data_IF_182280073692
#
_entry.id   IF_182280073692
#
_cell.length_a   1.000
_cell.length_b   1.000
_cell.length_c   1.000
_cell.angle_alpha   90.00
_cell.angle_beta   90.00
_cell.angle_gamma   90.00
#
_symmetry.space_group_name_H-M   'P 1'
#
loop_
_entity.id
_entity.type
_entity.pdbx_description
1 polymer ?
#
# COMPACT_ATOMS: atom_id res chain seq x y z
N UNK A 1 -69.17 14.60 -12.34
CA UNK A 1 -68.96 15.31 -11.17
C UNK A 1 -67.14 15.04 -11.05
N UNK A 2 -66.46 15.64 -10.59
CA UNK A 2 -64.76 15.97 -10.47
C UNK A 2 -65.11 15.50 -8.59
N UNK A 3 -64.19 14.95 -8.15
CA UNK A 3 -63.56 15.49 -6.82
C UNK A 3 -62.37 14.52 -7.28
N UNK A 4 -61.59 16.10 -6.87
CA UNK A 4 -59.53 15.61 -7.05
C UNK A 4 -59.31 15.23 -5.90
N UNK A 5 -58.09 14.93 -5.82
CA UNK A 5 -56.49 14.66 -5.39
C UNK A 5 -56.12 14.00 -4.06
N UNK A 6 -55.25 13.31 -4.08
CA UNK A 6 -54.31 13.41 -3.28
C UNK A 6 -53.10 12.41 -3.17
N UNK A 7 -51.98 12.44 -3.93
CA UNK A 7 -50.21 12.08 -3.72
C UNK A 7 -50.55 12.21 -2.29
N UNK A 8 -50.06 11.18 -2.05
CA UNK A 8 -49.02 10.91 -0.73
C UNK A 8 -47.90 9.99 -0.83
N UNK A 9 -46.96 10.08 -1.73
CA UNK A 9 -45.81 8.83 -1.35
C UNK A 9 -44.92 9.30 0.10
N UNK A 10 -45.32 8.28 0.56
CA UNK A 10 -43.88 8.14 1.70
C UNK A 10 -42.56 7.64 0.92
N UNK A 11 -41.83 8.34 0.73
CA UNK A 11 -40.09 8.21 0.63
C UNK A 11 -39.59 8.13 1.96
N UNK A 12 -39.15 7.14 2.27
CA UNK A 12 -38.43 6.35 3.48
C UNK A 12 -36.32 6.95 2.78
N UNK A 13 -36.22 8.26 3.32
CA UNK A 13 -34.72 8.34 3.18
C UNK A 13 -33.94 7.55 4.62
N UNK A 14 -33.72 6.34 3.91
CA UNK A 14 -32.53 5.55 5.30
C UNK A 14 -31.36 6.72 5.28
N UNK A 15 -31.20 7.57 6.02
CA UNK A 15 -29.84 8.26 6.53
C UNK A 15 -29.04 7.19 6.77
N UNK A 16 -28.48 6.32 5.87
CA UNK A 16 -27.05 5.82 6.11
C UNK A 16 -26.01 6.61 6.89
N UNK A 17 -25.88 6.31 8.07
CA UNK A 17 -24.83 7.11 8.58
C UNK A 17 -23.29 7.00 7.88
N UNK A 18 -23.38 7.71 6.98
CA UNK A 18 -21.40 8.30 6.59
C UNK A 18 -20.66 8.42 7.86
N UNK A 19 -20.22 7.44 8.57
CA UNK A 19 -18.95 8.12 9.22
C UNK A 19 -18.01 8.02 9.00
N UNK A 20 -17.11 8.68 9.07
CA UNK A 20 -15.90 9.27 8.36
C UNK A 20 -15.22 7.74 7.46
N UNK A 21 -15.10 8.12 6.32
CA UNK A 21 -14.26 7.81 5.09
C UNK A 21 -12.80 8.06 5.51
N UNK A 22 -12.21 7.36 6.00
CA UNK A 22 -10.84 7.73 6.39
C UNK A 22 -9.71 7.50 4.62
N UNK A 23 -9.81 7.74 4.07
CA UNK A 23 -9.60 7.78 2.64
C UNK A 23 -8.48 6.87 2.65
N UNK A 24 -7.89 6.09 2.37
CA UNK A 24 -6.19 5.29 1.64
C UNK A 24 -5.90 6.23 0.74
N UNK A 25 -5.00 7.11 1.61
CA UNK A 25 -4.13 7.72 0.53
C UNK A 25 -2.86 6.85 -0.16
N UNK A 26 -3.04 6.70 -1.36
CA UNK A 26 -2.18 5.88 -1.85
C UNK A 26 -2.42 6.67 -3.75
N UNK A 27 -1.60 7.61 -3.67
CA UNK A 27 -1.07 7.50 -5.17
C UNK A 27 -0.98 6.53 -6.22
N UNK A 28 -1.97 6.65 -6.75
CA UNK A 28 -1.53 5.72 -7.92
C UNK A 28 -0.94 6.24 -9.44
N UNK A 29 0.08 6.93 -8.93
CA UNK A 29 0.79 7.91 -10.31
C UNK A 29 1.29 6.61 -10.60
N UNK A 30 0.65 6.49 -12.23
CA UNK A 30 2.33 5.63 -12.64
C UNK A 30 3.67 5.81 -12.79
N UNK A 31 3.94 4.15 -12.10
CA UNK A 31 5.13 4.24 -11.51
C UNK A 31 6.04 4.04 -11.93
N UNK A 32 6.12 3.83 -13.58
CA UNK A 32 6.37 3.71 -14.88
C UNK A 32 6.97 4.39 -15.79
N UNK A 33 5.62 5.83 -16.13
CA UNK A 33 6.24 7.38 -16.51
C UNK A 33 7.95 7.53 -16.29
N UNK A 34 8.62 7.34 -15.42
CA UNK A 34 9.30 8.21 -15.10
C UNK A 34 10.71 7.60 -15.60
N UNK A 35 11.43 8.06 -16.36
CA UNK A 35 12.77 8.00 -16.83
C UNK A 35 13.35 8.76 -15.24
N UNK A 36 14.08 8.64 -15.31
CA UNK A 36 14.69 9.10 -13.61
C UNK A 36 15.07 10.02 -13.50
N UNK A 37 14.56 11.04 -14.08
CA UNK A 37 14.44 12.42 -14.41
C UNK A 37 15.77 13.21 -13.99
N UNK A 38 17.11 12.33 -14.63
CA UNK A 38 17.74 12.68 -15.14
C UNK A 38 18.34 13.77 -15.49
N UNK A 39 18.54 15.02 -15.14
CA UNK A 39 18.87 16.18 -15.67
C UNK A 39 17.24 17.14 -15.35
N UNK A 40 16.65 16.53 -14.44
CA UNK A 40 15.62 18.18 -14.38
C UNK A 40 16.23 18.52 -12.58
N UNK A 41 15.12 19.27 -12.38
CA UNK A 41 15.67 20.41 -11.45
C UNK A 41 14.77 19.96 -10.62
N UNK A 42 14.91 19.73 -9.21
CA UNK A 42 14.10 18.91 -8.09
C UNK A 42 14.05 19.82 -7.05
N UNK A 43 12.89 20.08 -6.95
CA UNK A 43 12.51 21.39 -5.82
C UNK A 43 12.36 20.99 -4.55
N UNK A 44 13.05 21.51 -3.43
CA UNK A 44 12.79 20.50 -1.97
C UNK A 44 12.62 22.17 -1.12
N UNK A 45 12.10 21.28 0.13
CA UNK A 45 12.27 21.78 1.63
C UNK A 45 13.03 21.51 2.06
N UNK A 46 14.47 22.23 2.87
CA UNK A 46 15.15 21.33 3.72
C UNK A 46 15.31 22.32 4.37
N UNK A 47 15.08 22.02 6.05
CA UNK A 47 15.10 22.70 7.01
C UNK A 47 14.51 23.88 7.29
N UNK A 48 13.25 23.99 6.35
CA UNK A 48 12.29 24.77 6.43
C UNK A 48 12.77 25.74 4.78
N UNK A 49 13.45 25.44 4.67
CA UNK A 49 14.11 26.36 3.35
C UNK A 49 13.62 25.93 2.22
N UNK A 50 13.14 26.43 0.87
CA UNK A 50 13.07 26.05 -0.19
C UNK A 50 14.73 25.80 -0.86
N UNK A 51 14.97 24.51 -1.50
CA UNK A 51 16.27 24.17 -2.08
C UNK A 51 16.30 23.69 -3.48
N UNK A 52 16.83 23.69 -4.43
CA UNK A 52 16.67 23.36 -5.93
C UNK A 52 18.12 22.72 -6.56
N UNK A 53 18.03 21.80 -6.78
CA UNK A 53 19.48 20.99 -7.49
C UNK A 53 18.79 20.75 -8.32
N UNK A 54 19.76 20.22 -9.66
CA UNK A 54 20.03 19.23 -10.75
C UNK A 54 20.24 17.70 -10.13
N UNK A 55 18.61 16.70 -10.74
CA UNK A 55 19.00 15.84 -10.37
C UNK A 55 20.38 14.86 -11.16
N UNK A 56 21.21 14.52 -10.68
CA UNK A 56 21.94 13.72 -11.43
C UNK A 56 22.32 12.33 -11.37
N UNK A 57 21.47 11.88 -10.13
CA UNK A 57 21.13 10.04 -9.88
C UNK A 57 20.68 9.64 -11.05
N UNK A 58 21.47 8.54 -11.74
CA UNK A 58 20.88 7.81 -12.68
C UNK A 58 20.76 6.52 -12.39
N UNK A 59 21.48 6.06 -10.96
CA UNK A 59 21.02 4.96 -10.26
C UNK A 59 21.89 3.81 -11.13
N UNK A 60 23.09 4.75 -11.15
CA UNK A 60 24.10 3.35 -10.98
C UNK A 60 25.09 3.66 -9.45
N UNK A 61 25.47 2.30 -8.76
CA UNK A 61 25.96 2.61 -7.78
C UNK A 61 27.09 3.02 -7.68
N UNK A 62 27.93 4.03 -8.13
CA UNK A 62 29.09 4.32 -7.39
C UNK A 62 29.33 5.29 -6.70
N UNK A 63 30.45 5.22 -5.24
CA UNK A 63 30.43 6.18 -4.37
C UNK A 63 31.37 7.26 -4.79
N UNK A 64 31.48 7.90 -3.73
CA UNK A 64 32.25 9.75 -3.99
C UNK A 64 32.18 10.71 -4.88
N UNK A 65 32.05 11.80 -5.25
CA UNK A 65 32.93 12.70 -3.58
C UNK A 65 31.44 13.81 -3.71
N UNK A 66 31.35 14.67 -2.69
CA UNK A 66 30.91 15.81 -2.48
C UNK A 66 30.86 17.06 -3.73
N UNK A 67 30.00 17.55 -3.95
CA UNK A 67 29.95 18.89 -4.90
C UNK A 67 30.64 20.07 -4.51
N UNK A 68 31.88 20.25 -4.92
CA UNK A 68 32.81 21.07 -5.24
C UNK A 68 32.02 22.63 -5.19
N UNK A 69 32.22 23.72 -4.32
CA UNK A 69 31.62 25.27 -3.79
C UNK A 69 31.42 25.34 -5.36
N UNK A 70 30.65 26.49 -6.22
CA UNK A 70 30.78 27.40 -7.43
C UNK A 70 31.18 28.75 -7.36
N UNK A 71 31.85 28.88 -8.19
CA UNK A 71 32.54 30.04 -8.16
C UNK A 71 31.61 31.49 -8.48
N UNK A 72 31.52 32.42 -7.63
CA UNK A 72 30.90 33.55 -7.55
C UNK A 72 30.91 34.72 -8.67
N UNK A 73 29.42 35.19 -9.67
CA UNK A 73 29.38 35.63 -10.57
C UNK A 73 29.92 37.16 -10.29
N UNK A 74 30.70 37.60 -11.49
CA UNK A 74 31.45 38.66 -11.84
C UNK A 74 30.57 39.76 -13.03
N UNK A 75 30.08 41.04 -12.52
CA UNK A 75 30.08 42.00 -12.70
C UNK A 75 29.43 42.37 -14.12
N UNK A 76 28.58 43.65 -13.88
CA UNK A 76 28.04 43.58 -15.03
C UNK A 76 28.55 45.33 -16.21
N UNK A 77 28.18 45.70 -17.37
CA UNK A 77 28.23 46.94 -17.02
C UNK A 77 26.55 47.51 -18.27
N UNK A 78 26.05 48.48 -17.21
CA UNK A 78 25.98 49.56 -17.70
C UNK A 78 25.49 49.90 -18.93
N UNK A 79 23.71 50.21 -18.51
CA UNK A 79 23.50 51.72 -19.17
C UNK A 79 22.87 51.91 -20.59
N UNK A 80 21.86 52.41 -21.55
CA UNK A 80 21.22 53.45 -22.26
C UNK A 80 19.83 53.61 -21.67
N UNK A 81 19.24 54.66 -22.24
CA UNK A 81 17.41 54.53 -21.43
C UNK A 81 16.67 54.62 -22.75
N UNK A 82 15.45 54.96 -21.97
CA UNK A 82 13.94 55.22 -22.10
C UNK A 82 12.77 54.69 -23.03
N UNK A 83 12.02 54.55 -22.57
CA UNK A 83 10.33 54.33 -22.96
C UNK A 83 9.44 54.26 -21.74
N UNK A 84 8.44 54.76 -21.10
CA UNK A 84 7.86 55.42 -20.29
C UNK A 84 6.18 54.71 -20.01
N UNK A 85 5.94 53.77 -19.65
CA UNK A 85 4.46 53.43 -19.60
C UNK A 85 4.35 53.35 -17.93
N UNK A 86 2.99 54.25 -17.42
CA UNK A 86 2.84 53.76 -15.75
C UNK A 86 1.68 52.72 -15.52
N UNK A 87 2.29 51.78 -14.46
CA UNK A 87 1.13 51.21 -13.86
C UNK A 87 0.22 52.34 -13.06
N UNK A 88 -1.15 51.79 -12.90
CA UNK A 88 -2.37 52.30 -12.06
C UNK A 88 -2.45 51.61 -10.88
N UNK A 89 -2.52 52.53 -9.82
CA UNK A 89 -2.70 52.19 -8.04
C UNK A 89 -4.40 52.06 -7.76
N UNK A 90 -4.63 51.00 -7.32
CA UNK A 90 -6.13 50.70 -6.67
C UNK A 90 -5.72 50.55 -5.24
N UNK A 91 -5.98 51.32 -4.52
CA UNK A 91 -5.84 51.57 -3.04
C UNK A 91 -6.72 50.53 -1.98
N UNK A 92 -6.39 50.39 -1.18
CA UNK A 92 -7.16 49.31 -0.47
C UNK A 92 -8.30 50.40 0.52
N UNK A 93 -9.58 50.33 0.62
CA UNK A 93 -10.41 51.09 1.49
C UNK A 93 -10.77 50.38 2.79
N UNK A 94 -10.66 51.37 3.89
CA UNK A 94 -10.71 51.13 5.17
C UNK A 94 -11.79 51.33 5.62
N UNK A 95 -12.50 50.74 6.53
CA UNK A 95 -13.52 51.57 7.80
C UNK A 95 -14.54 51.98 7.76
N UNK A 96 -15.68 52.02 8.99
CA UNK A 96 -15.45 51.61 10.62
C UNK A 96 -16.66 50.74 10.50
N UNK A 97 -16.73 50.25 12.13
CA UNK A 97 -17.22 50.67 13.60
C UNK A 97 -17.63 49.64 14.63
N UNK A 98 -17.19 50.26 15.76
CA UNK A 98 -17.49 50.20 16.75
C UNK A 98 -17.61 48.32 17.68
N UNK A 99 -16.89 48.42 18.77
CA UNK A 99 -17.26 47.57 19.95
C UNK A 99 -18.35 48.32 21.05
N UNK A 100 -18.96 47.09 21.89
CA UNK A 100 -19.06 47.28 23.07
C UNK A 100 -18.74 46.02 23.80
N UNK A 101 -17.92 46.17 24.94
CA UNK A 101 -17.81 45.37 26.19
C UNK A 101 -18.32 44.93 26.76
N UNK A 102 -19.17 43.21 27.28
CA UNK A 102 -19.32 43.18 28.59
C UNK A 102 -18.95 41.03 28.86
N UNK A 103 -18.16 40.84 29.88
CA UNK A 103 -18.50 39.41 30.64
C UNK A 103 -19.41 40.11 31.90
N UNK A 104 -19.67 39.39 32.98
CA UNK A 104 -19.61 37.91 33.15
C UNK A 104 -20.43 37.02 33.64
N UNK A 105 -20.06 35.55 33.85
CA UNK A 105 -20.78 34.56 34.78
C UNK A 105 -22.13 33.85 34.11
N UNK A 106 -21.89 32.44 33.98
CA UNK A 106 -21.63 31.34 35.17
C UNK A 106 -21.59 29.98 34.61
N UNK A 107 -20.34 29.96 35.20
CA UNK A 107 -20.33 27.90 35.42
C UNK A 107 -20.86 27.12 34.94
N UNK A 108 -19.97 25.49 35.28
CA UNK A 108 -20.03 24.43 33.91
C UNK A 108 -20.89 23.21 34.80
N UNK A 109 -20.84 22.18 34.05
CA UNK A 109 -21.13 20.70 34.76
C UNK A 109 -21.77 20.23 33.00
N UNK A 110 -21.50 18.93 32.65
CA UNK A 110 -21.20 18.12 33.06
C UNK A 110 -20.05 16.92 32.27
N UNK A 111 -19.06 16.42 32.99
CA UNK A 111 -18.21 15.51 32.66
C UNK A 111 -18.76 13.95 33.17
N UNK A 112 -19.08 13.70 31.69
CA UNK A 112 -20.04 12.27 32.41
C UNK A 112 -18.44 11.58 31.92
N UNK A 113 -17.71 10.80 32.37
CA UNK A 113 -16.59 9.54 32.59
C UNK A 113 -17.27 8.14 32.77
N UNK A 114 -17.09 7.07 31.80
CA UNK A 114 -18.02 5.91 31.67
C UNK A 114 -16.52 5.13 32.01
N UNK A 115 -16.83 4.13 31.90
CA UNK A 115 -16.06 3.70 33.33
C UNK A 115 -14.45 2.81 32.86
N UNK A 116 -13.61 2.23 32.89
CA UNK A 116 -12.61 1.30 32.82
C UNK A 116 -13.11 -0.14 32.99
N UNK A 117 -12.92 -1.43 32.34
CA UNK A 117 -13.45 -2.60 32.89
C UNK A 117 -12.32 -3.25 32.65
N UNK A 118 -11.88 -4.38 33.43
CA UNK A 118 -10.76 -4.62 34.35
C UNK A 118 -9.81 -5.96 33.60
N UNK A 119 -8.55 -5.53 33.95
CA UNK A 119 -7.77 -6.47 33.94
C UNK A 119 -8.23 -7.89 34.59
N UNK A 120 -7.73 -8.73 33.83
CA UNK A 120 -7.36 -10.63 34.43
C UNK A 120 -5.98 -10.75 34.96
N UNK A 121 -6.28 -11.18 36.23
CA UNK A 121 -4.99 -11.12 37.18
C UNK A 121 -4.45 -12.27 36.66
N UNK A 122 -3.10 -12.64 37.42
CA UNK A 122 -2.20 -14.03 37.77
C UNK A 122 -2.74 -14.67 38.07
N UNK A 123 -2.53 -15.52 37.84
CA UNK A 123 -2.42 -16.90 38.67
C UNK A 123 -0.65 -17.69 37.85
N UNK A 124 0.03 -17.74 39.45
CA UNK A 124 1.07 -18.47 39.77
C UNK A 124 0.65 -19.59 40.16
N UNK A 125 0.99 -21.05 39.57
CA UNK A 125 1.12 -21.86 39.90
C UNK A 125 2.80 -22.54 39.60
N UNK A 126 3.67 -22.96 41.20
CA UNK A 126 4.98 -23.25 40.58
C UNK A 126 5.25 -24.61 40.95
N UNK A 127 5.91 -25.85 40.66
CA UNK A 127 6.34 -26.89 41.16
C UNK A 127 7.51 -27.37 40.23
N UNK A 128 8.80 -27.35 40.02
CA UNK A 128 9.47 -27.83 40.81
C UNK A 128 10.31 -29.08 40.57
N UNK A 129 11.57 -28.93 39.71
CA UNK A 129 12.75 -30.25 40.10
C UNK A 129 13.09 -30.85 38.91
N UNK A 130 14.32 -31.35 38.87
CA UNK A 130 14.63 -32.44 37.90
C UNK A 130 16.11 -32.34 37.38
N UNK A 131 17.24 -32.18 37.98
CA UNK A 131 18.02 -31.75 37.74
C UNK A 131 19.22 -33.37 37.47
N UNK A 132 19.69 -33.28 36.09
CA UNK A 132 20.94 -33.93 36.11
C UNK A 132 21.61 -33.27 34.91
N UNK A 133 22.44 -32.89 34.85
CA UNK A 133 24.56 -32.62 35.06
C UNK A 133 24.64 -33.38 33.91
N UNK A 134 25.82 -32.27 33.15
CA UNK A 134 26.86 -32.58 32.74
C UNK A 134 27.08 -33.51 31.00
N UNK A 135 28.43 -33.11 30.52
CA UNK A 135 29.13 -31.89 30.32
C UNK A 135 29.80 -32.29 28.67
N UNK A 136 30.44 -31.30 28.22
CA UNK A 136 31.06 -31.88 26.83
C UNK A 136 31.37 -30.57 25.98
N UNK A 137 32.40 -30.14 25.91
CA UNK A 137 33.13 -29.01 24.80
C UNK A 137 33.33 -29.50 23.68
N UNK A 138 33.02 -28.53 22.81
CA UNK A 138 34.34 -28.61 21.26
C UNK A 138 33.71 -28.68 20.19
N UNK A 139 34.10 -27.99 19.62
CA UNK A 139 34.43 -27.95 18.05
C UNK A 139 33.78 -28.40 16.75
N UNK A 140 33.36 -27.51 15.76
CA UNK A 140 34.31 -27.13 14.45
C UNK A 140 34.01 -28.39 13.89
N UNK A 141 32.84 -28.34 12.57
CA UNK A 141 33.72 -28.68 11.49
C UNK A 141 32.57 -28.92 10.28
N UNK A 142 32.85 -27.92 9.34
CA UNK A 142 31.91 -28.22 8.36
C UNK A 142 31.87 -29.69 7.39
N UNK A 143 30.97 -30.28 6.63
CA UNK A 143 30.75 -31.42 5.77
C UNK A 143 30.01 -31.05 4.60
N UNK A 144 30.33 -30.16 3.37
CA UNK A 144 29.83 -30.19 2.27
C UNK A 144 29.19 -31.70 1.79
N UNK A 145 27.89 -32.11 2.50
CA UNK A 145 27.22 -32.75 0.89
C UNK A 145 26.66 -32.41 -0.04
N UNK A 146 27.59 -32.67 -1.54
CA UNK A 146 26.93 -33.13 -2.28
C UNK A 146 26.75 -34.44 -2.65
N UNK A 147 25.29 -34.02 -3.63
CA UNK A 147 24.77 -34.71 -4.62
C UNK A 147 23.49 -34.77 -5.11
N UNK A 148 23.56 -34.50 -6.43
CA UNK A 148 21.93 -35.05 -6.99
C UNK A 148 20.62 -34.34 -7.14
N UNK A 149 20.56 -33.52 -8.35
CA UNK A 149 19.49 -33.42 -8.88
C UNK A 149 18.25 -34.10 -9.08
N UNK A 150 17.33 -34.16 -8.60
CA UNK A 150 16.10 -34.56 -9.50
C UNK A 150 14.48 -33.60 -9.30
N UNK A 151 14.30 -33.50 -10.85
CA UNK A 151 13.84 -32.14 -11.00
C UNK A 151 12.52 -32.32 -10.18
N UNK A 152 12.18 -31.30 -9.24
CA UNK A 152 11.01 -31.03 -8.74
C UNK A 152 10.51 -29.69 -9.37
N UNK A 153 9.54 -29.58 -10.23
CA UNK A 153 8.54 -28.63 -10.20
C UNK A 153 8.38 -28.00 -8.80
N UNK A 154 8.54 -26.69 -9.09
CA UNK A 154 8.13 -25.56 -7.82
C UNK A 154 6.90 -25.39 -7.09
N UNK A 155 7.73 -26.13 -5.89
CA UNK A 155 6.94 -26.81 -5.03
C UNK A 155 7.03 -25.06 -4.14
N UNK A 156 6.24 -23.89 -4.09
CA UNK A 156 6.22 -23.16 -2.96
C UNK A 156 6.02 -23.43 -2.00
N UNK A 157 7.04 -22.81 -0.93
CA UNK A 157 7.32 -23.18 0.47
C UNK A 157 5.82 -22.65 1.32
N UNK A 158 5.17 -23.78 1.30
CA UNK A 158 4.03 -23.35 1.99
C UNK A 158 3.78 -24.20 3.58
N UNK A 159 3.43 -23.28 4.34
CA UNK A 159 3.55 -23.74 5.62
C UNK A 159 2.51 -24.61 6.15
N UNK A 160 2.53 -25.37 6.85
CA UNK A 160 1.92 -26.54 7.18
C UNK A 160 1.54 -26.23 9.06
N UNK A 161 2.19 -26.21 9.65
CA UNK A 161 2.13 -25.34 10.94
C UNK A 161 2.37 -23.70 11.42
N UNK A 162 1.76 -23.40 12.37
CA UNK A 162 1.65 -21.94 13.19
C UNK A 162 2.98 -21.30 12.58
N UNK A 163 3.69 -20.67 12.25
CA UNK A 163 5.04 -20.04 11.78
C UNK A 163 4.63 -18.65 12.23
N UNK A 164 5.30 -18.29 13.24
CA UNK A 164 5.44 -16.56 13.76
C UNK A 164 5.91 -15.94 12.15
N UNK A 165 5.65 -14.81 12.08
CA UNK A 165 6.28 -14.06 11.36
C UNK A 165 7.55 -13.71 12.01
N UNK A 166 8.45 -12.84 11.24
CA UNK A 166 10.07 -12.44 11.70
C UNK A 166 9.33 -11.03 12.20
N UNK A 167 10.45 -10.73 12.76
CA UNK A 167 10.07 -9.70 13.79
C UNK A 167 9.96 -8.43 12.41
N UNK A 168 9.09 -7.52 12.98
CA UNK A 168 8.61 -6.12 12.01
C UNK A 168 10.39 -5.43 12.07
N UNK A 169 9.95 -4.79 10.60
CA UNK A 169 11.16 -3.58 10.41
C UNK A 169 10.41 -2.65 10.00
N UNK A 170 10.17 -1.47 10.66
CA UNK A 170 9.86 0.00 9.79
C UNK A 170 11.08 0.53 9.68
N UNK A 171 11.72 0.70 8.37
CA UNK A 171 12.48 1.00 8.05
C UNK A 171 12.04 2.62 7.70
N UNK A 172 12.55 3.61 8.60
CA UNK A 172 12.08 5.35 8.13
C UNK A 172 12.58 5.18 6.72
N UNK A 173 11.72 5.64 5.40
CA UNK A 173 12.10 6.23 4.50
C UNK A 173 12.48 7.87 4.82
N UNK A 174 13.27 8.90 3.82
CA UNK A 174 13.43 10.10 4.02
C UNK A 174 11.53 10.97 3.67
N UNK A 175 11.56 11.79 4.19
CA UNK A 175 10.39 12.21 4.39
C UNK A 175 10.07 12.81 2.55
N UNK A 176 10.44 12.86 1.61
CA UNK A 176 10.12 13.33 0.20
C UNK A 176 9.47 11.90 -0.14
N UNK A 177 10.12 10.20 0.50
CA UNK A 177 8.88 9.19 -0.31
C UNK A 177 8.20 9.06 0.32
N UNK A 178 7.33 9.28 0.64
CA UNK A 178 5.34 9.33 0.53
C UNK A 178 4.81 8.05 0.94
N UNK A 179 4.18 7.61 1.96
CA UNK A 179 4.13 8.85 3.18
C UNK A 179 4.00 7.48 4.35
N UNK A 180 4.28 6.43 3.74
CA UNK A 180 4.08 5.47 4.78
C UNK A 180 4.90 4.09 4.08
N UNK A 181 5.76 3.43 5.11
CA UNK A 181 6.39 2.43 4.89
C UNK A 181 5.57 1.13 5.09
N UNK A 182 5.05 1.16 6.41
CA UNK A 182 4.51 -0.06 7.40
C UNK A 182 5.58 -0.88 7.75
N UNK A 183 5.07 -1.85 7.72
CA UNK A 183 6.08 -3.36 8.01
C UNK A 183 6.48 -4.33 6.86
N UNK A 184 7.51 -4.70 6.84
CA UNK A 184 8.20 -5.00 5.48
C UNK A 184 9.27 -5.83 5.87
N UNK A 185 8.95 -6.77 7.05
CA UNK A 185 9.89 -7.82 7.77
C UNK A 185 11.57 -7.14 7.90
N UNK A 186 11.70 -8.02 8.68
CA UNK A 186 13.10 -7.54 9.59
C UNK A 186 14.21 -8.02 8.58
N UNK A 187 13.67 -9.70 7.51
CA UNK A 187 14.37 -9.70 6.42
C UNK A 187 13.19 -9.21 5.58
N UNK A 188 13.69 -8.51 4.66
CA UNK A 188 12.80 -8.32 3.71
C UNK A 188 11.91 -9.21 3.00
N UNK A 189 10.51 -9.24 3.07
CA UNK A 189 8.95 -9.48 2.51
C UNK A 189 8.68 -11.17 3.73
N UNK A 190 9.47 -11.18 4.90
CA UNK A 190 9.56 -12.04 6.21
C UNK A 190 7.65 -11.67 6.79
N UNK A 191 6.83 -10.64 5.95
CA UNK A 191 6.06 -10.78 6.64
C UNK A 191 4.92 -10.67 6.07
N UNK A 192 4.98 -12.07 4.86
CA UNK A 192 4.27 -12.48 4.33
C UNK A 192 4.48 -13.90 3.98
N UNK A 193 3.77 -14.79 3.96
CA UNK A 193 4.04 -16.09 3.99
C UNK A 193 2.74 -17.20 3.74
N UNK A 194 3.24 -18.13 2.66
CA UNK A 194 2.18 -19.38 1.94
C UNK A 194 1.54 -20.12 3.16
N UNK A 195 0.59 -20.07 3.43
CA UNK A 195 -0.52 -21.00 4.59
C UNK A 195 -1.04 -21.97 3.40
N UNK A 196 -1.32 -23.05 4.58
CA UNK A 196 -2.23 -24.45 4.18
C UNK A 196 -3.73 -23.49 5.00
N UNK A 197 -4.54 -24.12 4.16
CA UNK A 197 -6.02 -23.63 4.62
C UNK A 197 -6.32 -24.05 6.27
N UNK A 198 -5.67 -25.05 6.74
CA UNK A 198 -5.78 -25.72 8.03
C UNK A 198 -5.33 -24.80 8.98
N UNK A 199 -4.67 -24.18 8.99
CA UNK A 199 -3.72 -23.09 9.47
C UNK A 199 -3.98 -21.40 9.20
N UNK A 200 -4.83 -21.44 8.83
CA UNK A 200 -5.05 -20.19 7.69
C UNK A 200 -5.90 -19.14 9.21
N UNK A 201 -7.05 -19.97 9.73
CA UNK A 201 -7.31 -19.18 11.06
C UNK A 201 -6.78 -19.23 12.35
N UNK A 202 -5.25 -19.34 12.51
CA UNK A 202 -4.29 -19.18 13.20
C UNK A 202 -3.80 -17.30 12.93
N UNK A 203 -3.79 -17.00 11.86
CA UNK A 203 -3.46 -15.37 11.34
C UNK A 203 -4.91 -14.82 11.03
N UNK A 204 -4.08 -13.58 11.84
CA UNK A 204 -5.23 -12.22 11.98
C UNK A 204 -5.58 -11.37 10.26
N UNK A 205 -4.38 -11.36 9.70
CA UNK A 205 -4.95 -11.03 8.26
C UNK A 205 -4.59 -12.03 6.72
N UNK A 206 -4.99 -12.29 6.20
CA UNK A 206 -4.63 -13.19 5.37
C UNK A 206 -5.60 -12.85 3.90
N UNK A 207 -4.82 -13.27 2.69
CA UNK A 207 -5.26 -13.30 1.35
C UNK A 207 -6.07 -14.73 0.59
N UNK A 208 -7.10 -15.24 0.57
CA UNK A 208 -7.95 -16.57 0.02
C UNK A 208 -7.35 -16.02 -1.06
N UNK A 209 -6.69 -16.56 -2.06
CA UNK A 209 -6.43 -16.54 -3.33
C UNK A 209 -7.13 -17.70 -4.21
N UNK A 210 -8.14 -17.90 -5.06
CA UNK A 210 -9.21 -18.31 -5.62
C UNK A 210 -9.05 -18.25 -6.69
N UNK A 211 -8.94 -19.36 -7.18
CA UNK A 211 -8.97 -19.47 -9.28
C UNK A 211 -9.93 -19.66 -9.76
N UNK A 212 -9.87 -18.83 -10.52
CA UNK A 212 -11.28 -19.00 -11.88
C UNK A 212 -10.70 -19.31 -12.98
N UNK A 213 -9.50 -19.58 -13.14
CA UNK A 213 -8.70 -19.64 -14.40
C UNK A 213 -9.15 -21.01 -14.90
N UNK A 214 -9.06 -20.82 -16.03
CA UNK A 214 -8.96 -22.49 -16.71
C UNK A 214 -7.40 -23.07 -17.13
N UNK A 215 -6.30 -22.39 -16.93
CA UNK A 215 -5.49 -22.69 -16.71
C UNK A 215 -4.55 -22.60 -15.83
N UNK A 216 -3.31 -22.98 -15.48
CA UNK A 216 -2.13 -22.71 -14.26
C UNK A 216 -2.02 -21.35 -14.70
N UNK A 217 -1.91 -20.07 -13.47
CA UNK A 217 -1.69 -18.77 -13.32
C UNK A 217 -0.71 -18.99 -12.50
N UNK A 218 0.83 -18.13 -12.51
CA UNK A 218 1.71 -17.53 -11.46
C UNK A 218 1.14 -16.82 -10.80
N UNK A 219 1.27 -16.67 -9.84
CA UNK A 219 1.05 -15.66 -8.40
C UNK A 219 2.12 -15.03 -8.00
N UNK A 220 2.58 -13.29 -8.05
CA UNK A 220 3.24 -12.88 -6.82
C UNK A 220 2.92 -12.07 -6.12
N UNK A 221 3.14 -11.82 -5.00
CA UNK A 221 2.71 -10.54 -4.15
C UNK A 221 4.21 -10.11 -3.36
N UNK A 222 4.13 -8.81 -3.17
CA UNK A 222 5.37 -7.87 -2.54
C UNK A 222 5.07 -7.06 -1.72
N UNK A 223 6.10 -6.74 -1.39
CA UNK A 223 5.59 -5.43 -0.32
C UNK A 223 5.28 -3.72 -0.94
N UNK A 224 4.71 -3.27 -0.53
CA UNK A 224 4.88 -1.61 -1.58
C UNK A 224 6.40 -1.16 -1.91
N UNK A 225 7.39 -0.88 -0.77
CA UNK A 225 8.51 -0.66 -0.66
C UNK A 225 8.92 -1.94 -0.19
N UNK A 226 10.32 -2.11 -1.67
CA UNK A 226 11.13 -3.19 -2.08
C UNK A 226 12.38 -3.06 -1.38
N UNK A 227 12.92 -4.33 -1.45
CA UNK A 227 14.52 -4.53 -0.80
C UNK A 227 15.52 -3.20 -0.70
N UNK A 228 15.22 -2.23 -1.48
CA UNK A 228 15.95 -1.27 -1.65
C UNK A 228 15.40 -0.20 -0.89
N UNK A 229 14.13 -0.53 -0.07
CA UNK A 229 13.93 0.41 1.01
C UNK A 229 13.53 1.42 0.14
N UNK A 230 12.92 1.81 -1.26
CA UNK A 230 12.18 2.44 -1.92
C UNK A 230 11.00 2.07 -2.18
N UNK A 231 10.24 3.13 -3.15
CA UNK A 231 8.75 2.79 -4.01
C UNK A 231 9.07 2.09 -4.74
N UNK A 232 9.37 0.28 -5.04
CA UNK A 232 10.17 -0.61 -5.85
C UNK A 232 9.89 -1.67 -5.73
N UNK A 233 8.80 -1.72 -5.05
CA UNK A 233 8.23 -3.63 -4.75
C UNK A 233 7.90 -3.95 -5.40
N UNK A 234 7.47 -3.49 -6.96
CA UNK A 234 7.01 -4.51 -8.05
C UNK A 234 7.46 -4.82 -9.38
N UNK A 235 8.97 -4.39 -8.72
CA UNK A 235 10.00 -5.19 -9.79
C UNK A 235 10.31 -6.38 -10.22
N UNK A 236 9.79 -7.56 -10.70
CA UNK A 236 9.99 -8.66 -11.18
C UNK A 236 11.26 -8.97 -10.51
N UNK A 237 11.25 -10.40 -9.77
CA UNK A 237 12.16 -10.97 -8.56
C UNK A 237 11.85 -10.11 -6.75
N UNK A 238 11.49 -9.00 -7.07
CA UNK A 238 11.16 -8.45 -5.48
C UNK A 238 9.68 -9.53 -5.41
N UNK A 239 9.65 -10.74 -4.78
CA UNK A 239 8.42 -11.22 -4.42
C UNK A 239 8.68 -11.81 -2.91
N UNK A 240 8.03 -11.38 -2.02
CA UNK A 240 7.82 -11.86 -0.79
C UNK A 240 7.22 -13.46 -0.91
N UNK A 241 6.43 -13.76 -1.59
CA UNK A 241 5.87 -14.96 -2.05
C UNK A 241 5.60 -14.85 -3.46
N UNK A 242 5.74 -16.93 -4.03
CA UNK A 242 5.29 -16.74 -5.28
C UNK A 242 4.78 -18.29 -5.28
N UNK A 243 4.48 -17.94 -6.27
CA UNK A 243 3.63 -19.16 -6.41
C UNK A 243 2.58 -19.59 -7.74
N UNK A 244 2.38 -21.10 -8.15
CA UNK A 244 1.73 -21.59 -9.35
C UNK A 244 0.43 -21.47 -8.91
N UNK A 245 -0.57 -21.25 -9.12
CA UNK A 245 -2.00 -21.47 -8.44
C UNK A 245 -2.57 -22.47 -9.84
N UNK A 246 -2.86 -23.60 -9.73
CA UNK A 246 -3.98 -24.47 -10.43
C UNK A 246 -5.36 -24.08 -10.74
N UNK A 247 -5.47 -24.16 -11.57
CA UNK A 247 -7.22 -24.33 -12.08
C UNK A 247 -8.06 -24.77 -11.28
N UNK A 248 -8.98 -23.61 -10.72
CA UNK A 248 -10.06 -23.91 -9.69
C UNK A 248 -9.44 -24.27 -8.46
N UNK A 249 -7.98 -24.11 -7.91
CA UNK A 249 -7.14 -24.24 -6.79
C UNK A 249 -7.52 -22.77 -5.94
N UNK A 250 -7.53 -23.08 -4.50
CA UNK A 250 -7.00 -22.03 -3.44
C UNK A 250 -6.04 -21.93 -2.64
N UNK A 251 -5.38 -21.13 -2.80
CA UNK A 251 -4.28 -20.41 -2.03
C UNK A 251 -3.97 -19.77 -0.74
N UNK A 252 -3.75 -19.90 0.48
CA UNK A 252 -3.88 -18.44 1.23
C UNK A 252 -2.38 -17.93 1.59
N UNK A 253 -2.57 -16.93 1.13
CA UNK A 253 -1.20 -15.70 1.91
C UNK A 253 -1.77 -15.30 3.44
N UNK A 254 -0.79 -15.62 4.56
CA UNK A 254 -0.56 -14.61 5.76
C UNK A 254 0.03 -13.65 5.63
N UNK A 255 -0.66 -12.42 6.27
CA UNK A 255 0.38 -11.08 6.36
C UNK A 255 0.04 -11.04 7.48
N UNK A 256 1.45 -10.49 7.61
CA UNK A 256 1.64 -9.62 9.93
C UNK A 256 1.12 -8.33 9.49
N UNK A 257 0.37 -7.51 10.26
CA UNK A 257 -0.18 -6.71 10.60
C UNK A 257 0.76 -5.17 9.93
N UNK A 258 0.21 -4.63 9.44
CA UNK A 258 0.63 -3.20 9.15
C UNK A 258 1.41 -2.83 7.91
N UNK A 259 1.00 -4.20 6.72
CA UNK A 259 1.78 -4.28 5.91
C UNK A 259 1.08 -3.84 4.49
N UNK A 260 1.92 -2.82 3.67
CA UNK A 260 1.74 -2.83 2.64
C UNK A 260 2.23 -3.48 1.36
N UNK A 261 0.81 -3.76 0.60
CA UNK A 261 1.78 -5.01 -1.44
C UNK A 261 0.89 -4.82 -1.93
N UNK A 262 1.68 -5.49 -2.68
CA UNK A 262 0.53 -5.41 -4.39
C UNK A 262 1.03 -7.21 -4.74
N UNK A 263 -0.21 -7.78 -5.11
CA UNK A 263 0.06 -9.03 -5.56
C UNK A 263 -0.73 -8.95 -7.38
N UNK A 264 0.36 -9.42 -8.30
CA UNK A 264 0.13 -9.89 -9.60
C UNK A 264 -0.16 -11.14 -9.99
N UNK A 265 -1.07 -11.62 -11.22
CA UNK A 265 -1.45 -13.02 -11.60
C UNK A 265 -1.16 -12.69 -12.61
N UNK A 266 -1.10 -13.55 -13.84
CA UNK A 266 -0.92 -14.25 -14.97
C UNK A 266 -0.88 -15.11 -15.22
N UNK A 267 -1.94 -16.04 -16.51
CA UNK A 267 -1.58 -16.84 -17.11
C UNK A 267 -0.25 -17.23 -17.65
N UNK A 268 -0.15 -19.00 -17.54
CA UNK A 268 1.45 -19.67 -17.45
C UNK A 268 2.59 -19.38 -16.85
N UNK A 269 3.36 -19.78 -16.77
CA UNK A 269 4.69 -19.94 -15.80
C UNK A 269 5.62 -18.42 -15.69
N UNK A 270 5.01 -17.44 -16.35
CA UNK A 270 5.46 -15.59 -16.14
C UNK A 270 4.71 -15.00 -16.09
N UNK A 271 4.89 -13.35 -15.16
CA UNK A 271 3.76 -12.72 -14.72
C UNK A 271 4.72 -11.86 -16.16
N UNK A 272 3.83 -10.89 -17.11
CA UNK A 272 4.32 -9.83 -17.96
C UNK A 272 5.39 -8.72 -16.91
N UNK A 273 6.02 -8.06 -17.96
CA UNK A 273 6.94 -6.81 -17.66
C UNK A 273 7.10 -6.09 -18.45
N UNK A 274 6.79 -4.94 -18.45
CA UNK A 274 7.54 -3.69 -19.06
C UNK A 274 8.81 -3.67 -19.22
N UNK A 275 9.58 -2.93 -20.10
CA UNK A 275 11.22 -2.62 -20.42
C UNK A 275 11.64 -1.98 -19.19
N UNK A 276 10.90 -2.06 -18.43
CA UNK A 276 12.39 -1.28 -16.98
C UNK A 276 12.08 -2.66 -16.09
N UNK A 277 10.89 -3.58 -16.22
CA UNK A 277 10.72 -5.10 -15.45
C UNK A 277 9.87 -4.81 -14.06
N UNK A 278 8.88 -3.84 -14.19
CA UNK A 278 8.25 -3.84 -13.60
C UNK A 278 6.83 -4.59 -14.18
N UNK A 279 6.14 -5.10 -13.02
CA UNK A 279 4.99 -6.25 -13.93
C UNK A 279 4.26 -5.42 -14.00
N UNK A 280 3.63 -5.83 -15.44
CA UNK A 280 2.55 -4.99 -16.02
C UNK A 280 1.50 -6.17 -16.13
N UNK A 281 0.80 -6.27 -15.20
CA UNK A 281 -0.53 -7.00 -15.02
C UNK A 281 -1.61 -6.30 -14.17
N UNK A 282 -2.75 -7.01 -14.38
CA UNK A 282 -3.90 -6.29 -13.24
C UNK A 282 -3.33 -6.75 -12.01
N UNK A 283 -3.22 -5.56 -11.44
CA UNK A 283 -2.88 -5.38 -9.32
C UNK A 283 -3.77 -5.26 -8.51
N UNK A 284 -3.59 -6.48 -7.34
CA UNK A 284 -4.51 -6.26 -6.11
C UNK A 284 -3.19 -5.89 -5.58
N UNK A 285 -3.82 -4.68 -4.95
CA UNK A 285 -3.31 -3.46 -4.13
C UNK A 285 -4.00 -4.09 -3.03
N UNK A 286 -3.05 -4.36 -1.76
CA UNK A 286 -3.64 -4.27 -0.26
C UNK A 286 -3.00 -3.42 1.11
N UNK A 287 -3.64 -3.25 2.02
CA UNK A 287 -3.09 -2.40 3.42
C UNK A 287 -3.63 -3.23 4.35
N UNK A 288 -2.93 -3.80 5.41
CA UNK A 288 -3.29 -4.76 6.11
C UNK A 288 -3.19 -3.76 7.49
N UNK A 289 -3.83 -3.50 8.37
CA UNK A 289 -4.23 -3.13 9.71
C UNK A 289 -2.89 -1.76 9.92
N UNK A 290 -3.33 -0.67 8.55
CA UNK A 290 -2.16 0.31 8.90
C UNK A 290 -2.15 1.18 10.06
N UNK A 291 -1.28 1.48 10.55
CA UNK A 291 -0.68 2.16 11.94
C UNK A 291 -1.28 3.57 11.73
N UNK A 292 -0.79 4.17 10.31
CA UNK A 292 -1.01 5.53 9.87
C UNK A 292 -2.17 5.70 10.08
N UNK A 293 -2.98 5.16 9.56
CA UNK A 293 -4.40 5.13 9.24
C UNK A 293 -5.30 4.37 10.41
N UNK A 294 -4.92 4.41 11.42
CA UNK A 294 -5.87 4.10 12.85
C UNK A 294 -6.28 2.60 12.91
N UNK A 295 -5.11 1.66 11.87
CA UNK A 295 -5.51 0.34 12.11
C UNK A 295 -6.42 -0.74 10.62
N UNK A 296 -6.47 0.51 10.21
CA UNK A 296 -8.15 0.00 8.97
C UNK A 296 -7.18 -0.70 7.82
N UNK A 297 -7.75 -1.76 7.49
CA UNK A 297 -7.26 -2.20 5.98
C UNK A 297 -8.18 -1.93 5.41
N UNK A 298 -7.43 -2.53 3.41
CA UNK A 298 -8.34 -2.05 2.62
C UNK A 298 -7.20 -2.82 1.38
N UNK A 299 -7.99 -2.73 0.47
CA UNK A 299 -7.58 -3.33 -1.28
C UNK A 299 -8.61 -3.12 -2.08
N UNK A 300 -7.80 -2.78 -3.40
CA UNK A 300 -8.50 -2.51 -4.52
C UNK A 300 -7.97 -3.43 -6.00
N UNK A 301 -8.50 -3.50 -6.97
CA UNK A 301 -8.30 -4.12 -8.26
C UNK A 301 -7.78 -2.54 -8.90
N UNK A 302 -6.43 -2.74 -9.52
CA UNK A 302 -5.68 -1.91 -10.87
C UNK A 302 -5.72 -2.68 -12.16
N UNK A 303 -5.97 -1.94 -12.57
CA UNK A 303 -5.32 -2.05 -14.21
C UNK A 303 -4.41 -1.15 -15.00
N UNK A 304 -4.01 -0.18 -13.83
CA UNK A 304 -3.06 1.17 -14.56
C UNK A 304 -1.81 0.51 -15.21
N UNK A 305 -1.46 -0.34 -14.32
CA UNK A 305 0.03 -0.85 -15.16
C UNK A 305 -0.15 -1.81 -15.98
N UNK A 306 -1.27 -2.70 -16.41
CA UNK A 306 -1.19 -3.35 -17.66
C UNK A 306 -1.44 -2.11 -18.60
N UNK A 307 -2.76 -1.39 -18.24
CA UNK A 307 -2.88 -0.05 -19.68
C UNK A 307 -1.84 0.91 -19.96
N UNK A 308 -1.30 0.55 -18.87
CA UNK A 308 0.31 2.06 -19.02
C UNK A 308 1.43 1.29 -19.65
N UNK A 309 1.77 0.49 -19.79
CA UNK A 309 2.22 -0.13 -20.57
C UNK A 309 1.88 -1.15 -21.77
N UNK A 310 1.00 -1.04 -22.25
CA UNK A 310 -0.14 -1.45 -23.21
C UNK A 310 -0.03 -3.27 -23.04
N UNK A 311 -0.23 -3.68 -22.24
CA UNK A 311 -0.15 -5.00 -21.59
C UNK A 311 -1.91 -5.09 -21.53
N UNK A 312 -2.68 -6.38 -21.82
CA UNK A 312 -3.36 -6.33 -21.59
C UNK A 312 -4.18 -6.59 -20.56
N UNK A 313 -5.06 -6.23 -19.53
CA UNK A 313 -5.74 -6.80 -18.55
C UNK A 313 -6.12 -8.17 -18.62
N UNK A 314 -5.56 -8.55 -16.96
CA UNK A 314 -6.62 -9.70 -16.46
C UNK A 314 -7.73 -9.52 -15.84
N UNK A 315 -8.61 -10.37 -15.74
CA UNK A 315 -9.46 -10.40 -15.20
C UNK A 315 -9.73 -10.88 -13.39
N UNK A 316 -10.22 -9.60 -12.49
CA UNK A 316 -9.50 -10.16 -11.09
C UNK A 316 -10.41 -9.41 -10.26
N UNK A 317 -11.22 -10.13 -9.37
CA UNK A 317 -11.76 -9.76 -8.47
C UNK A 317 -11.81 -9.45 -7.16
N UNK A 318 -11.49 -8.73 -5.95
CA UNK A 318 -11.04 -8.78 -4.46
C UNK A 318 -12.52 -8.37 -4.31
N UNK A 319 -12.93 -8.99 -3.02
CA UNK A 319 -14.13 -9.00 -2.15
C UNK A 319 -13.90 -8.67 -0.30
N UNK A 320 -14.67 -7.71 0.18
CA UNK A 320 -14.27 -8.26 1.67
C UNK A 320 -16.07 -8.08 2.06
N UNK A 321 -16.62 -9.28 2.39
CA UNK A 321 -17.83 -8.49 3.09
C UNK A 321 -18.92 -8.31 1.81
N UNK A 322 -20.05 -7.75 1.54
CA UNK A 322 -20.36 -7.14 0.41
C UNK A 322 -19.60 -6.22 -0.36
N UNK A 323 -18.82 -5.72 -0.07
CA UNK A 323 -17.86 -4.71 -1.23
C UNK A 323 -17.00 -5.60 -1.46
N UNK A 324 -17.24 -4.94 -3.11
CA UNK A 324 -16.06 -6.16 -4.13
C UNK A 324 -14.75 -4.38 -5.15
N UNK A 325 -13.95 -4.94 -5.20
CA UNK A 325 -13.23 -4.27 -6.63
C UNK A 325 -12.82 -5.24 -7.46
N UNK A 326 -13.52 -4.97 -8.59
CA UNK A 326 -13.11 -5.80 -10.08
C UNK A 326 -13.00 -5.28 -11.42
N UNK A 327 -12.29 -6.42 -12.23
CA UNK A 327 -11.97 -5.63 -13.80
C UNK A 327 -11.86 -7.50 -13.80
N UNK A 328 -12.58 -7.54 -15.34
CA UNK A 328 -12.47 -8.17 -16.50
C UNK A 328 -13.13 -8.10 -17.69
N UNK A 329 -12.93 -8.70 -18.43
CA UNK A 329 -13.03 -8.19 -20.03
C UNK A 329 -14.94 -8.68 -20.06
N UNK A 330 -15.59 -7.77 -20.93
CA UNK A 330 -16.95 -8.64 -21.03
C UNK A 330 -17.25 -8.64 -22.95
N UNK A 331 -18.39 -9.12 -23.45
CA UNK A 331 -18.73 -8.58 -24.40
C UNK A 331 -18.78 -7.63 -25.23
N UNK A 332 -19.00 -6.53 -24.09
CA UNK A 332 -19.33 -4.60 -23.93
C UNK A 332 -17.55 -4.41 -23.98
N UNK A 333 -16.82 -5.09 -23.93
CA UNK A 333 -15.43 -4.58 -23.62
C UNK A 333 -15.22 -4.52 -22.06
N UNK A 334 -13.81 -4.07 -21.48
CA UNK A 334 -13.42 -4.35 -20.25
C UNK A 334 -14.57 -3.11 -19.44
N UNK A 335 -14.81 -3.63 -18.05
CA UNK A 335 -15.45 -3.53 -16.90
C UNK A 335 -14.45 -3.13 -15.74
N UNK A 336 -14.57 -1.94 -15.42
CA UNK A 336 -13.73 -1.67 -14.15
C UNK A 336 -14.87 -0.83 -13.33
N UNK A 337 -14.87 -1.73 -12.06
CA UNK A 337 -16.18 -1.67 -10.94
C UNK A 337 -15.35 -1.59 -9.62
N UNK A 338 -15.53 -0.32 -8.58
CA UNK A 338 -14.93 0.19 -7.91
C UNK A 338 -13.60 -0.45 -7.68
N UNK A 339 -12.71 0.11 -8.46
CA UNK A 339 -11.20 -0.46 -9.19
C UNK A 339 -10.96 0.78 -9.96
N UNK A 340 -9.25 0.76 -10.07
CA UNK A 340 -8.21 1.41 -11.55
C UNK A 340 -8.54 1.58 -12.46
N UNK A 341 -8.72 2.23 -13.29
CA UNK A 341 -8.21 1.98 -14.55
C UNK A 341 -6.98 3.40 -14.61
N UNK A 342 -6.70 3.48 -15.56
CA UNK A 342 -5.56 4.84 -16.08
C UNK A 342 -6.09 5.81 -15.99
N UNK A 343 -7.85 6.21 -16.52
CA UNK A 343 -8.44 7.64 -16.41
C UNK A 343 -8.05 7.73 -14.44
N UNK A 344 -8.48 6.83 -13.82
CA UNK A 344 -8.55 6.95 -12.14
C UNK A 344 -7.40 7.22 -11.60
N UNK A 345 -6.31 6.94 -12.16
CA UNK A 345 -5.02 6.79 -11.46
C UNK A 345 -4.31 8.31 -10.18
N UNK A 346 -5.32 9.09 -10.70
CA UNK A 346 -5.21 10.43 -9.24
C UNK A 346 -5.93 10.17 -8.29
N UNK A 347 -7.13 8.97 -8.24
CA UNK A 347 -8.32 9.13 -7.36
C UNK A 347 -7.37 8.80 -5.93
N UNK A 348 -8.60 8.60 -5.05
CA UNK A 348 -8.05 8.21 -3.70
C UNK A 348 -9.57 7.70 -3.15
N UNK A 349 -8.80 6.20 -2.49
CA UNK A 349 -10.23 5.74 -1.70
C UNK A 349 -11.14 4.70 -2.51
N UNK A 350 -10.74 4.50 -3.48
CA UNK A 350 -11.62 3.40 -4.76
C UNK A 350 -10.68 2.08 -3.56
N UNK A 351 -12.07 0.74 -3.53
CA UNK A 351 -12.47 -0.37 -3.13
C UNK A 351 -12.76 -0.95 -1.78
N UNK A 352 -11.83 -1.29 -1.80
CA UNK A 352 -12.15 -1.94 -0.15
C UNK A 352 -11.89 -0.99 1.31
N UNK A 353 -12.62 -0.84 2.02
CA UNK A 353 -12.30 0.21 3.21
C UNK A 353 -12.73 -0.68 4.98
N UNK A 354 -12.37 -1.54 5.16
CA UNK A 354 -12.24 -2.59 6.20
C UNK A 354 -11.82 -1.99 7.51
N UNK A 355 -12.85 -1.89 8.67
CA UNK A 355 -12.91 -1.55 9.71
C UNK A 355 -11.30 -1.95 10.40
N UNK A 356 -10.94 -1.13 11.92
CA UNK A 356 -9.52 -2.32 12.12
C UNK A 356 -10.15 -3.69 12.70
N UNK A 357 -9.71 -4.49 12.88
CA UNK A 357 -9.92 -5.81 13.46
C UNK A 357 -9.08 -6.61 12.12
N UNK A 358 -8.96 -8.18 12.64
CA UNK A 358 -8.69 -9.13 11.69
C UNK A 358 -9.46 -9.34 10.80
N UNK A 359 -8.89 -9.53 9.75
CA UNK A 359 -9.66 -10.11 8.08
C UNK A 359 -9.36 -10.33 7.35
N UNK A 360 -10.11 -11.56 6.70
CA UNK A 360 -9.68 -12.31 5.48
C UNK A 360 -10.30 -11.50 4.27
N UNK A 361 -9.72 -11.01 2.75
CA UNK A 361 -9.68 -10.65 1.60
C UNK A 361 -9.71 -11.62 0.88
N UNK A 362 -10.67 -11.70 0.34
CA UNK A 362 -11.00 -13.02 -0.94
C UNK A 362 -10.21 -12.19 -2.69
N UNK A 363 -9.23 -13.20 -3.08
CA UNK A 363 -8.58 -12.45 -4.41
C UNK A 363 -8.97 -13.07 -5.36
N UNK A 364 -9.93 -13.37 -6.31
CA UNK A 364 -10.02 -14.29 -7.61
C UNK A 364 -9.71 -13.62 -8.69
N UNK A 365 -8.76 -14.79 -9.25
CA UNK A 365 -7.44 -14.50 -10.42
C UNK A 365 -8.31 -15.12 -11.62
N UNK A 366 -8.17 -14.52 -12.46
CA UNK A 366 -8.48 -15.14 -13.59
C UNK A 366 -10.33 -14.87 -13.82
N UNK A 367 -10.98 -13.90 -13.11
CA UNK A 367 -12.00 -13.70 -13.00
C UNK A 367 -13.19 -12.93 -14.11
N UNK A 368 -14.56 -13.64 -14.55
CA UNK A 368 -15.36 -13.87 -15.64
C UNK A 368 -16.24 -13.52 -14.95
N UNK A 369 -17.64 -13.13 -15.72
CA UNK A 369 -19.06 -13.51 -15.33
C UNK A 369 -19.75 -14.05 -16.94
#
# INVERSE_FOLDING_TARGET
>A
MHINNSLLLLAAMGASNVAGRAAHRHRHADLHHKARNVGEVVHAIIDGKPVSWINTYDGSNEGSESPAEVPAAAAEPSASPEAEVKPAIYQAEEAPSSAPTSAPASAPASATSYPSAPHPTEASESDESGESDESGESDDSSSDDSDSSDGSVNNADVVSSYTPFCKAANKRATDAQIMYVGNVGSKWGCNQMLISEDIADKYDYKIKVVGQNAEPWKVACTNKIGPTGKIDGWYNGNHAVEFMLQPGATQYIAVDKNSQGICFAAPGDSIPVDEFGGYASTWFEFDFANESNNGWSGADISVIQAEASGFKAQGMKTCHADICSTVFESDAGKVVDNAFDYAARYLDGIGLNIVPGPCEIELIVGYSE
#
